data_IF_317936016788
#
_entry.id   IF_317936016788
#
_cell.length_a   1.000
_cell.length_b   1.000
_cell.length_c   1.000
_cell.angle_alpha   90.00
_cell.angle_beta   90.00
_cell.angle_gamma   90.00
#
_symmetry.space_group_name_H-M   'P 1'
#
loop_
_entity.id
_entity.type
_entity.pdbx_description
1 polymer ?
#
# COMPACT_ATOMS: atom_id res chain seq x y z
N UNK A 1 33.42 -38.05 -0.80
CA UNK A 1 34.70 -38.74 0.15
C UNK A 1 35.26 -37.56 0.48
N UNK A 2 35.44 -37.50 2.33
CA UNK A 2 36.30 -37.20 2.79
C UNK A 2 37.87 -37.27 2.26
N UNK A 3 38.53 -36.17 1.94
CA UNK A 3 39.67 -36.37 2.23
C UNK A 3 40.46 -36.09 3.71
N UNK A 4 41.36 -36.99 3.76
CA UNK A 4 42.23 -37.14 5.00
C UNK A 4 43.37 -36.38 5.13
N UNK A 5 43.51 -35.16 5.56
CA UNK A 5 44.65 -34.69 5.87
C UNK A 5 45.63 -35.28 6.67
N UNK A 6 46.93 -35.52 6.58
CA UNK A 6 47.76 -36.05 7.07
C UNK A 6 49.15 -35.36 7.10
N UNK A 7 49.13 -34.70 8.15
CA UNK A 7 50.43 -33.89 8.21
C UNK A 7 50.47 -32.53 6.70
N UNK A 8 49.70 -32.13 6.73
CA UNK A 8 49.44 -31.10 5.49
C UNK A 8 49.31 -31.52 4.38
N UNK A 9 49.36 -32.97 4.04
CA UNK A 9 49.41 -33.89 2.81
C UNK A 9 48.17 -34.27 2.27
N UNK A 10 47.24 -34.34 1.06
CA UNK A 10 46.49 -35.33 0.60
C UNK A 10 47.38 -36.61 0.31
N UNK A 11 46.27 -37.43 1.06
CA UNK A 11 46.16 -38.81 1.22
C UNK A 11 45.80 -39.55 0.45
N UNK A 12 46.25 -40.55 -0.43
CA UNK A 12 44.80 -41.77 -0.47
C UNK A 12 44.22 -42.54 0.33
N UNK A 13 43.34 -42.24 0.48
CA UNK A 13 42.39 -43.42 1.86
C UNK A 13 42.68 -45.07 1.51
N UNK A 14 43.22 -45.10 0.48
CA UNK A 14 44.01 -46.87 -0.43
C UNK A 14 44.67 -47.18 -0.29
N UNK A 15 45.91 -46.15 0.48
CA UNK A 15 47.35 -46.92 0.63
C UNK A 15 48.37 -46.24 -0.86
N UNK A 16 48.25 -44.96 -1.58
CA UNK A 16 49.04 -44.67 -2.68
C UNK A 16 49.27 -42.88 -2.62
N UNK A 17 50.16 -42.42 -3.71
CA UNK A 17 50.13 -41.39 -3.94
C UNK A 17 48.99 -40.75 -4.27
N UNK A 18 48.69 -39.91 -3.49
CA UNK A 18 47.06 -39.38 -3.97
C UNK A 18 47.92 -37.77 -5.25
N UNK A 19 46.90 -37.67 -6.55
CA UNK A 19 46.86 -37.56 -7.17
C UNK A 19 45.22 -36.89 -7.82
N UNK A 20 45.11 -35.49 -7.97
CA UNK A 20 43.75 -35.10 -8.09
C UNK A 20 43.91 -35.12 -10.00
N UNK A 21 42.31 -36.38 -10.24
CA UNK A 21 42.63 -36.86 -11.47
C UNK A 21 40.90 -35.91 -11.88
N UNK A 22 40.62 -35.86 -13.00
CA UNK A 22 39.97 -35.08 -13.49
C UNK A 22 38.89 -36.56 -13.73
N UNK A 23 37.36 -36.79 -13.81
CA UNK A 23 36.32 -37.68 -13.51
C UNK A 23 36.45 -37.58 -15.35
N UNK A 24 36.71 -39.12 -15.72
CA UNK A 24 36.91 -39.92 -16.97
C UNK A 24 35.66 -39.85 -17.64
N UNK A 25 35.57 -39.08 -19.10
CA UNK A 25 34.36 -39.38 -19.68
C UNK A 25 33.49 -40.46 -19.84
N UNK A 26 34.10 -41.79 -19.91
CA UNK A 26 33.45 -42.92 -19.39
C UNK A 26 32.47 -42.98 -18.29
N UNK A 27 33.26 -42.73 -17.08
CA UNK A 27 32.67 -42.44 -15.45
C UNK A 27 31.46 -41.70 -15.80
N UNK A 28 31.64 -40.27 -16.26
CA UNK A 28 30.66 -39.40 -16.61
C UNK A 28 29.43 -39.86 -17.33
N UNK A 29 29.73 -40.46 -18.15
CA UNK A 29 28.43 -41.27 -19.30
C UNK A 29 27.87 -42.12 -18.55
N UNK A 30 28.27 -42.67 -18.16
CA UNK A 30 27.59 -44.09 -17.14
C UNK A 30 26.81 -43.40 -16.01
N UNK A 31 27.47 -42.60 -14.94
CA UNK A 31 26.39 -41.76 -14.41
C UNK A 31 25.22 -40.83 -14.61
N UNK A 32 25.47 -40.39 -15.87
CA UNK A 32 24.42 -39.46 -16.71
C UNK A 32 23.47 -40.27 -16.85
N UNK A 33 23.60 -41.95 -17.10
CA UNK A 33 22.50 -42.99 -17.45
C UNK A 33 21.55 -43.53 -16.38
N UNK A 34 22.10 -43.06 -14.83
CA UNK A 34 21.47 -43.28 -13.81
C UNK A 34 20.23 -43.09 -13.48
N UNK A 35 19.30 -43.86 -13.38
CA UNK A 35 18.23 -43.26 -12.78
C UNK A 35 17.63 -43.61 -11.54
N UNK A 36 17.68 -42.49 -10.52
CA UNK A 36 17.48 -42.17 -9.31
C UNK A 36 16.19 -41.64 -8.96
N UNK A 37 15.70 -42.94 -7.87
CA UNK A 37 14.78 -42.00 -7.44
C UNK A 37 14.34 -40.41 -6.29
N UNK A 38 13.85 -39.70 -6.42
CA UNK A 38 13.80 -39.09 -5.17
C UNK A 38 13.45 -38.92 -3.78
N UNK A 39 14.77 -38.66 -3.35
CA UNK A 39 14.98 -38.82 -1.89
C UNK A 39 13.37 -38.65 -1.03
N UNK A 40 12.52 -37.78 -1.60
CA UNK A 40 10.94 -38.02 -0.89
C UNK A 40 9.93 -39.09 -1.49
N UNK A 41 10.29 -39.92 -1.86
CA UNK A 41 9.34 -41.16 -1.97
C UNK A 41 8.72 -41.23 -1.38
N UNK A 42 8.75 -41.55 0.01
CA UNK A 42 8.53 -41.90 1.47
C UNK A 42 6.96 -40.20 1.39
N UNK A 43 7.11 -39.87 0.87
CA UNK A 43 6.03 -38.30 1.20
C UNK A 43 5.16 -38.37 0.10
N UNK A 44 5.31 -38.88 -1.57
CA UNK A 44 4.64 -39.47 -2.08
C UNK A 44 5.40 -38.79 -3.67
N UNK A 45 6.87 -37.95 -3.72
CA UNK A 45 7.34 -38.02 -4.83
C UNK A 45 8.11 -38.82 -5.84
N UNK A 46 7.15 -39.44 -7.06
CA UNK A 46 7.48 -40.63 -7.76
C UNK A 46 8.08 -40.54 -8.87
N UNK A 47 9.02 -39.46 -8.90
CA UNK A 47 10.24 -39.33 -10.19
C UNK A 47 10.99 -40.05 -10.08
N UNK A 48 11.88 -40.16 -11.00
CA UNK A 48 12.95 -40.65 -11.55
C UNK A 48 13.66 -40.03 -12.39
N UNK A 49 14.83 -39.60 -11.64
CA UNK A 49 15.58 -38.52 -12.56
C UNK A 49 16.97 -38.91 -12.61
N UNK A 50 17.75 -38.13 -13.80
CA UNK A 50 18.80 -38.47 -13.76
C UNK A 50 20.03 -37.84 -12.61
N UNK A 51 21.16 -38.90 -12.40
CA UNK A 51 22.39 -37.84 -11.79
C UNK A 51 22.01 -36.74 -11.45
N UNK A 52 22.47 -35.57 -13.12
CA UNK A 52 22.66 -34.35 -13.09
C UNK A 52 21.24 -34.00 -12.57
N UNK A 53 20.18 -34.20 -12.80
CA UNK A 53 18.79 -33.51 -12.11
C UNK A 53 18.36 -33.80 -10.80
N UNK A 54 19.04 -34.65 -10.11
CA UNK A 54 18.58 -35.04 -8.80
C UNK A 54 18.84 -33.59 -8.02
N UNK A 55 19.55 -33.23 -7.51
CA UNK A 55 20.00 -32.06 -7.05
C UNK A 55 19.34 -30.65 -6.78
N UNK A 56 18.89 -30.62 -8.44
CA UNK A 56 18.44 -29.35 -8.66
C UNK A 56 16.32 -30.13 -8.50
N UNK A 57 15.98 -30.67 -8.35
CA UNK A 57 14.78 -31.75 -8.11
C UNK A 57 14.74 -31.71 -6.57
N UNK A 58 16.06 -31.92 -5.89
CA UNK A 58 15.75 -31.71 -4.52
C UNK A 58 15.20 -30.43 -3.36
N UNK A 59 16.11 -29.67 -4.42
CA UNK A 59 15.85 -28.16 -3.56
C UNK A 59 14.26 -27.48 -3.94
N UNK A 60 13.97 -27.57 -5.39
CA UNK A 60 12.79 -27.41 -5.87
C UNK A 60 11.35 -28.40 -5.57
N UNK A 61 11.20 -29.72 -5.05
CA UNK A 61 10.52 -30.48 -4.70
C UNK A 61 9.24 -30.66 -3.94
N UNK A 62 8.13 -30.82 -4.44
CA UNK A 62 6.99 -29.96 -3.90
C UNK A 62 6.90 -31.01 -2.66
N UNK A 63 7.37 -32.18 -2.40
CA UNK A 63 7.60 -33.34 -1.37
C UNK A 63 8.35 -32.89 -0.14
N UNK A 64 9.54 -31.59 -0.52
CA UNK A 64 10.09 -31.37 0.96
C UNK A 64 9.59 -30.46 2.13
N UNK A 65 9.47 -31.25 3.22
CA UNK A 65 9.19 -30.22 4.15
C UNK A 65 9.47 -28.99 4.19
N UNK A 66 8.99 -28.13 4.97
CA UNK A 66 9.10 -27.13 4.69
C UNK A 66 8.54 -26.49 6.45
N UNK A 67 8.94 -25.56 7.19
CA UNK A 67 8.16 -25.12 8.42
C UNK A 67 7.35 -23.47 8.08
N UNK A 68 6.21 -23.69 8.39
CA UNK A 68 5.37 -22.28 8.73
C UNK A 68 6.11 -20.74 8.93
N UNK A 69 5.81 -19.71 8.52
CA UNK A 69 6.80 -18.52 8.87
C UNK A 69 5.58 -18.02 10.50
N UNK A 70 4.31 -18.14 10.36
CA UNK A 70 3.56 -17.87 11.61
C UNK A 70 3.50 -18.95 12.70
N UNK A 71 2.98 -19.92 12.43
CA UNK A 71 2.89 -21.35 13.11
C UNK A 71 4.42 -21.73 13.66
N UNK A 72 5.38 -22.59 12.60
CA UNK A 72 6.24 -22.98 12.66
C UNK A 72 6.17 -24.45 13.01
N UNK A 73 4.66 -24.94 12.54
CA UNK A 73 4.34 -26.27 12.41
C UNK A 73 5.39 -26.85 10.98
N UNK A 74 5.84 -28.30 10.65
CA UNK A 74 6.38 -28.67 9.28
C UNK A 74 5.08 -29.17 8.60
N UNK A 75 5.46 -28.26 6.94
CA UNK A 75 3.97 -28.71 5.95
C UNK A 75 4.81 -29.29 4.97
N UNK A 76 4.75 -29.71 4.03
CA UNK A 76 4.89 -30.20 2.72
C UNK A 76 4.52 -28.86 2.21
N UNK A 77 6.02 -28.25 1.05
CA UNK A 77 6.02 -27.65 0.19
C UNK A 77 4.84 -26.99 -0.56
N UNK A 78 4.16 -28.44 -1.17
CA UNK A 78 2.86 -28.08 -2.04
C UNK A 78 1.70 -27.60 -1.12
N UNK A 79 2.07 -28.07 0.23
CA UNK A 79 0.59 -27.51 1.04
C UNK A 79 0.81 -26.14 2.05
N UNK A 80 2.54 -25.77 2.09
CA UNK A 80 2.87 -24.40 2.97
C UNK A 80 1.86 -23.26 1.84
N UNK A 81 1.58 -23.35 1.12
CA UNK A 81 0.90 -21.72 0.68
C UNK A 81 -0.68 -21.80 0.87
N UNK A 82 -1.21 -23.03 0.65
CA UNK A 82 -2.51 -23.51 1.36
C UNK A 82 -2.58 -22.54 2.72
N UNK A 83 -1.82 -23.55 3.36
CA UNK A 83 -1.87 -23.18 4.96
C UNK A 83 -1.40 -21.27 5.86
N UNK A 84 -0.62 -20.99 4.56
CA UNK A 84 -0.07 -19.57 5.41
C UNK A 84 -1.20 -18.66 4.89
N UNK A 85 -2.02 -19.06 3.56
CA UNK A 85 -2.94 -18.19 3.41
C UNK A 85 -4.43 -18.31 4.79
N UNK A 86 -4.29 -19.16 5.50
CA UNK A 86 -5.49 -19.33 6.50
C UNK A 86 -4.68 -19.30 7.64
N UNK A 87 -3.44 -19.55 7.91
CA UNK A 87 -2.22 -19.12 9.16
C UNK A 87 -2.98 -18.22 10.06
N UNK A 88 -3.69 -18.43 11.44
CA UNK A 88 -4.07 -17.48 12.12
C UNK A 88 -2.70 -16.43 12.77
N UNK A 89 -1.52 -17.47 12.30
CA UNK A 89 -0.19 -16.57 13.11
C UNK A 89 0.50 -15.79 12.51
N UNK A 90 0.50 -15.79 11.57
CA UNK A 90 0.45 -15.08 10.37
C UNK A 90 0.73 -13.89 11.15
N UNK A 91 1.74 -12.65 10.17
CA UNK A 91 1.34 -11.48 11.15
C UNK A 91 1.48 -10.65 9.63
N UNK A 92 0.40 -9.76 9.50
CA UNK A 92 0.11 -8.62 8.38
C UNK A 92 -0.09 -7.11 8.76
N UNK A 93 0.60 -6.80 8.36
CA UNK A 93 0.22 -5.21 8.20
C UNK A 93 -1.03 -4.57 7.82
N UNK A 94 -1.64 -3.56 8.79
CA UNK A 94 -2.53 -2.59 9.16
C UNK A 94 -2.24 -1.35 8.38
N UNK A 95 -3.27 -1.44 6.91
CA UNK A 95 -2.56 -0.52 5.39
C UNK A 95 -3.42 1.06 6.46
N UNK A 96 -3.85 1.74 7.59
CA UNK A 96 -4.22 2.56 8.10
C UNK A 96 -3.56 3.11 9.00
N UNK A 97 -2.93 1.99 9.96
CA UNK A 97 -1.92 2.73 11.19
C UNK A 97 -0.72 2.04 11.16
N UNK A 98 0.00 1.39 9.69
CA UNK A 98 1.10 0.37 9.71
C UNK A 98 1.90 0.14 10.67
N UNK A 99 0.97 -0.55 11.03
CA UNK A 99 1.19 -1.64 12.47
C UNK A 99 0.65 -3.17 12.32
N UNK A 100 1.74 -3.83 13.05
CA UNK A 100 1.69 -5.44 12.28
C UNK A 100 0.45 -6.27 13.27
N UNK A 101 -0.53 -6.97 12.98
CA UNK A 101 -1.07 -8.04 13.63
C UNK A 101 -0.75 -9.25 13.29
N UNK A 102 -0.88 -10.06 14.12
CA UNK A 102 -1.28 -11.88 14.18
C UNK A 102 -3.18 -11.29 12.86
N UNK A 103 -2.96 -12.26 12.08
CA UNK A 103 -4.12 -12.72 10.85
C UNK A 103 -5.10 -12.52 11.65
N UNK A 104 -5.41 -13.49 12.63
CA UNK A 104 -6.07 -13.80 13.39
C UNK A 104 -7.18 -12.53 14.38
N UNK A 105 -6.38 -11.32 14.14
CA UNK A 105 -6.57 -10.07 14.92
C UNK A 105 -7.05 -9.34 14.06
N UNK A 106 -6.89 -9.33 12.80
CA UNK A 106 -6.74 -8.07 11.88
C UNK A 106 -7.97 -7.60 11.86
N UNK A 107 -9.02 -8.46 11.57
CA UNK A 107 -10.21 -7.80 11.46
C UNK A 107 -10.82 -7.58 12.27
N UNK A 108 -10.77 -7.39 13.68
CA UNK A 108 -11.07 -7.06 14.75
C UNK A 108 -10.16 -5.53 15.05
N UNK A 109 -9.05 -5.83 14.59
CA UNK A 109 -8.49 -4.49 14.93
C UNK A 109 -9.00 -3.52 13.70
N UNK A 110 -9.08 -4.14 12.21
CA UNK A 110 -9.50 -3.01 11.14
C UNK A 110 -11.10 -2.23 11.45
N UNK A 111 -11.91 -2.87 12.65
CA UNK A 111 -13.02 -2.06 12.90
C UNK A 111 -12.25 -0.87 13.46
N UNK A 112 -11.48 -1.25 14.90
CA UNK A 112 -11.42 0.01 15.83
C UNK A 112 -10.27 1.00 15.19
N UNK A 113 -9.87 0.01 14.26
CA UNK A 113 -8.91 1.03 13.82
C UNK A 113 -9.51 2.61 12.52
N UNK A 114 -9.97 2.07 11.96
CA UNK A 114 -11.52 2.65 10.92
C UNK A 114 -12.25 3.68 12.13
N UNK A 115 -12.66 3.16 13.21
CA UNK A 115 -13.16 4.20 14.56
C UNK A 115 -12.47 5.31 14.85
N UNK A 116 -11.33 4.66 15.22
CA UNK A 116 -10.10 5.56 15.89
C UNK A 116 -9.93 7.01 14.90
N UNK A 117 -10.01 6.44 13.52
CA UNK A 117 -9.57 7.37 12.40
C UNK A 117 -10.37 8.24 12.24
N UNK A 118 -11.81 7.94 11.77
CA UNK A 118 -12.90 8.60 11.99
C UNK A 118 -13.25 9.82 13.38
N UNK A 119 -12.56 9.27 14.70
CA UNK A 119 -13.25 10.13 15.47
C UNK A 119 -12.23 11.24 15.77
N UNK A 120 -10.67 10.95 14.92
CA UNK A 120 -9.67 11.50 14.96
C UNK A 120 -10.15 12.84 13.92
N UNK A 121 -10.90 12.34 12.83
CA UNK A 121 -11.57 13.60 11.78
C UNK A 121 -12.31 14.14 12.27
N UNK A 122 -13.46 13.63 13.08
CA UNK A 122 -14.18 14.34 13.46
C UNK A 122 -13.91 15.27 14.83
N UNK A 123 -12.62 15.06 15.66
CA UNK A 123 -12.36 15.82 16.33
C UNK A 123 -11.46 16.77 15.32
N UNK A 124 -10.98 17.13 14.65
CA UNK A 124 -10.33 17.64 13.80
C UNK A 124 -11.43 18.87 13.02
N UNK A 125 -12.27 18.40 12.80
CA UNK A 125 -14.01 19.20 11.95
C UNK A 125 -14.34 20.06 13.64
N UNK A 126 -14.78 19.14 14.66
CA UNK A 126 -14.70 20.33 15.45
C UNK A 126 -13.87 21.34 15.82
N UNK A 127 -12.64 21.21 15.60
CA UNK A 127 -11.85 22.39 16.35
C UNK A 127 -11.49 23.59 14.94
N UNK A 128 -11.89 23.48 13.73
CA UNK A 128 -12.36 24.04 12.36
C UNK A 128 -13.20 24.51 12.35
N UNK A 129 -14.66 24.08 13.35
CA UNK A 129 -15.83 24.74 13.50
C UNK A 129 -15.46 25.58 14.15
N UNK A 130 -14.71 25.78 15.33
CA UNK A 130 -14.62 26.58 16.11
C UNK A 130 -13.65 28.05 15.72
N UNK A 131 -12.88 27.65 15.20
CA UNK A 131 -12.06 28.34 14.78
C UNK A 131 -13.40 29.69 13.19
N UNK A 132 -13.92 28.85 12.43
CA UNK A 132 -14.67 29.32 11.88
C UNK A 132 -15.81 30.29 12.73
N UNK A 133 -16.15 29.90 13.66
CA UNK A 133 -17.26 30.61 14.41
C UNK A 133 -16.20 31.71 15.17
N UNK A 134 -15.27 31.67 15.63
CA UNK A 134 -14.03 32.73 16.02
C UNK A 134 -13.71 33.86 15.44
N UNK A 135 -13.92 33.14 14.31
CA UNK A 135 -13.41 34.23 13.06
C UNK A 135 -14.98 35.12 12.95
N UNK A 136 -15.93 34.40 12.88
CA UNK A 136 -17.36 34.88 12.35
C UNK A 136 -17.69 36.33 13.30
N UNK A 137 -17.66 35.97 14.96
CA UNK A 137 -18.04 37.13 15.86
C UNK A 137 -16.62 38.32 15.91
N UNK A 138 -15.03 38.07 15.11
CA UNK A 138 -14.54 38.70 14.96
C UNK A 138 -14.55 39.80 13.70
N UNK A 139 -15.55 39.43 12.95
CA UNK A 139 -15.80 39.74 11.81
C UNK A 139 -17.40 41.18 11.99
N UNK A 140 -18.02 40.43 12.99
CA UNK A 140 -19.11 41.16 13.76
C UNK A 140 -18.61 42.56 14.40
N UNK A 141 -17.86 42.20 15.36
CA UNK A 141 -17.09 43.50 16.00
C UNK A 141 -16.35 44.58 15.39
N UNK A 142 -15.42 44.01 13.98
CA UNK A 142 -15.31 45.33 12.68
C UNK A 142 -15.92 45.41 12.47
N UNK A 143 -17.41 45.35 12.18
CA UNK A 143 -18.04 45.54 11.26
C UNK A 143 -18.77 46.83 11.90
N UNK A 144 -19.33 46.54 13.42
CA UNK A 144 -19.70 47.44 14.09
C UNK A 144 -18.54 48.89 14.16
N UNK A 145 -17.41 48.60 14.75
CA UNK A 145 -16.81 49.51 14.63
C UNK A 145 -16.17 50.17 13.53
N UNK A 146 -16.59 49.82 12.39
CA UNK A 146 -16.34 50.64 11.04
C UNK A 146 -17.78 50.90 10.71
N UNK A 147 -18.96 51.09 11.46
CA UNK A 147 -20.22 51.69 11.56
C UNK A 147 -20.23 53.03 12.62
N UNK A 148 -19.73 52.54 13.49
CA UNK A 148 -19.37 53.63 14.34
C UNK A 148 -18.50 54.97 14.12
N UNK A 149 -17.15 54.20 13.71
CA UNK A 149 -16.32 55.44 12.93
C UNK A 149 -17.53 55.86 11.75
N UNK A 150 -17.92 55.70 11.10
CA UNK A 150 -18.74 56.06 10.17
C UNK A 150 -19.80 57.01 10.35
N UNK A 151 -20.13 57.06 11.45
CA UNK A 151 -20.95 57.89 12.21
C UNK A 151 -20.58 59.20 12.78
N UNK A 152 -19.20 59.29 13.47
CA UNK A 152 -18.42 59.77 14.21
C UNK A 152 -17.81 61.22 12.78
N UNK A 153 -17.15 60.58 12.02
CA UNK A 153 -16.97 61.28 10.57
C UNK A 153 -17.96 62.39 10.09
N UNK A 154 -19.27 61.39 10.10
CA UNK A 154 -20.59 62.13 9.63
C UNK A 154 -20.61 63.31 10.56
N UNK A 155 -20.28 63.18 11.60
CA UNK A 155 -20.90 64.10 12.88
C UNK A 155 -19.57 65.36 12.97
N UNK A 156 -18.54 64.78 12.21
CA UNK A 156 -17.47 65.67 12.15
C UNK A 156 -17.48 66.75 10.93
N UNK A 157 -17.78 66.29 9.99
CA UNK A 157 -17.94 66.64 8.20
C UNK A 157 -19.35 67.45 8.72
N UNK A 158 -20.64 68.13 9.37
CA UNK A 158 -21.47 68.91 9.93
C UNK A 158 -20.66 69.94 10.31
N UNK A 159 -20.04 69.90 11.00
CA UNK A 159 -18.73 71.45 12.22
C UNK A 159 -17.86 71.27 11.78
N UNK A 160 -17.32 71.16 10.84
CA UNK A 160 -15.81 71.54 10.12
C UNK A 160 -16.01 71.75 8.47
N UNK A 161 -17.13 72.29 8.05
CA UNK A 161 -17.37 72.25 6.81
C UNK A 161 -16.26 73.31 6.00
N UNK A 162 -15.38 73.91 6.77
CA UNK A 162 -14.61 74.96 5.90
C UNK A 162 -12.90 74.97 6.12
N UNK A 163 -12.52 73.56 6.82
CA UNK A 163 -11.19 73.38 7.08
C UNK A 163 -10.12 72.46 6.50
N UNK A 164 -9.42 72.72 5.85
CA UNK A 164 -8.13 72.08 5.05
C UNK A 164 -7.78 70.55 5.89
N UNK A 165 -7.73 70.43 7.05
CA UNK A 165 -7.56 69.24 7.42
C UNK A 165 -8.47 68.40 7.47
N UNK A 166 -10.22 68.61 7.78
CA UNK A 166 -11.06 67.78 7.21
C UNK A 166 -10.75 66.93 5.76
N UNK A 167 -9.98 67.30 4.72
CA UNK A 167 -10.04 66.72 3.38
C UNK A 167 -9.00 65.88 3.61
N UNK A 168 -8.01 66.09 4.79
CA UNK A 168 -6.55 65.13 4.15
C UNK A 168 -7.36 63.82 5.50
N UNK A 169 -7.71 64.18 6.14
CA UNK A 169 -8.53 62.55 7.45
C UNK A 169 -9.82 62.11 6.03
N UNK A 170 -10.60 62.63 5.12
CA UNK A 170 -11.22 62.39 4.33
C UNK A 170 -10.99 61.23 3.42
N UNK A 171 -9.89 61.41 3.14
CA UNK A 171 -8.60 60.91 1.92
C UNK A 171 -7.99 60.22 2.77
N UNK A 172 -7.64 59.71 4.11
CA UNK A 172 -7.04 58.48 4.74
C UNK A 172 -8.36 57.61 4.80
N UNK A 173 -9.32 57.92 5.19
CA UNK A 173 -10.52 57.11 5.53
C UNK A 173 -11.05 56.13 4.37
N UNK A 174 -11.08 57.25 3.00
CA UNK A 174 -11.11 56.27 1.73
C UNK A 174 -10.28 55.85 1.62
N UNK A 175 -8.69 55.89 1.96
CA UNK A 175 -7.82 54.93 1.50
C UNK A 175 -7.89 53.65 2.64
N UNK A 176 -8.22 53.77 3.53
CA UNK A 176 -8.65 52.67 4.90
C UNK A 176 -9.94 51.80 4.23
N UNK A 177 -11.01 52.54 3.55
CA UNK A 177 -12.15 51.91 2.85
C UNK A 177 -12.03 51.10 2.02
N UNK A 178 -11.19 51.32 1.04
CA UNK A 178 -10.35 50.87 -0.11
C UNK A 178 -10.06 49.40 0.38
N UNK A 179 -8.66 49.52 0.82
CA UNK A 179 -7.74 49.05 2.05
C UNK A 179 -9.21 47.57 2.19
N UNK A 180 -10.18 47.59 3.06
CA UNK A 180 -11.03 46.88 3.85
C UNK A 180 -12.10 45.97 2.69
N UNK A 181 -12.10 46.60 2.14
CA UNK A 181 -12.89 46.16 0.79
C UNK A 181 -11.67 45.28 0.14
N UNK A 182 -10.91 45.14 -0.25
CA UNK A 182 -9.50 44.45 -0.85
C UNK A 182 -9.55 43.43 0.11
N UNK A 183 -9.21 43.55 1.02
CA UNK A 183 -9.24 42.62 2.11
C UNK A 183 -10.67 41.33 2.22
N UNK A 184 -11.82 42.02 2.16
CA UNK A 184 -12.82 41.47 2.48
C UNK A 184 -13.19 40.08 1.17
N UNK A 185 -12.71 40.98 -0.07
CA UNK A 185 -12.62 40.45 -1.45
C UNK A 185 -12.18 38.87 -1.55
N UNK A 186 -10.44 39.39 -1.35
CA UNK A 186 -9.00 38.18 -0.82
C UNK A 186 -10.35 37.32 0.04
N UNK A 187 -10.80 37.44 1.20
CA UNK A 187 -11.25 36.49 2.33
C UNK A 187 -12.31 36.21 1.52
N UNK A 188 -13.20 36.20 0.38
CA UNK A 188 -14.46 36.01 0.34
C UNK A 188 -13.67 35.17 -1.31
N UNK A 189 -12.53 35.06 -1.77
CA UNK A 189 -11.76 34.25 -2.57
C UNK A 189 -11.58 32.58 -1.54
N UNK A 190 -10.44 33.32 -1.00
CA UNK A 190 -10.22 31.50 -0.02
C UNK A 190 -11.00 31.22 0.91
N UNK A 191 -12.60 31.74 0.85
CA UNK A 191 -13.51 30.92 1.55
C UNK A 191 -14.22 30.03 -0.30
N UNK A 192 -14.33 30.60 -1.35
CA UNK A 192 -14.67 30.25 -2.27
C UNK A 192 -13.87 28.99 -2.92
N UNK A 193 -12.27 29.40 -2.61
CA UNK A 193 -11.37 28.15 -2.87
C UNK A 193 -11.23 26.94 -1.46
N UNK A 194 -11.53 27.24 -0.72
CA UNK A 194 -11.84 26.20 0.41
C UNK A 194 -13.34 25.39 -0.03
N UNK A 195 -14.28 25.62 -0.29
CA UNK A 195 -15.46 25.14 -0.32
C UNK A 195 -15.00 24.58 -1.71
N UNK A 196 -14.82 24.93 -2.82
CA UNK A 196 -13.80 24.18 -4.10
C UNK A 196 -13.32 22.79 -3.77
N UNK A 197 -11.97 23.23 -2.80
CA UNK A 197 -11.42 21.60 -2.34
C UNK A 197 -12.23 20.80 -1.37
N UNK A 198 -13.05 21.49 -0.61
CA UNK A 198 -14.33 20.14 -0.38
C UNK A 198 -15.56 19.20 -1.54
N UNK A 199 -15.41 20.36 -2.68
CA UNK A 199 -16.24 20.00 -3.57
C UNK A 199 -15.47 18.58 -4.32
N UNK A 200 -14.16 18.82 -4.14
CA UNK A 200 -12.78 18.08 -5.03
C UNK A 200 -12.69 16.97 -3.99
N UNK A 201 -12.57 17.19 -2.99
CA UNK A 201 -12.32 15.78 -1.78
C UNK A 201 -13.69 14.93 -1.80
N UNK A 202 -14.59 15.31 -2.13
CA UNK A 202 -15.52 14.46 -2.15
C UNK A 202 -16.01 13.55 -2.86
N UNK A 203 -15.56 14.66 -4.36
CA UNK A 203 -15.57 13.75 -6.01
C UNK A 203 -14.33 12.48 -5.61
N UNK A 204 -13.42 12.78 -5.37
CA UNK A 204 -12.46 12.28 -4.94
C UNK A 204 -12.54 11.19 -4.61
N UNK A 205 -13.01 11.09 -3.38
CA UNK A 205 -14.16 9.90 -2.41
C UNK A 205 -14.80 9.33 -3.14
N UNK A 206 -15.66 9.56 -4.06
CA UNK A 206 -16.63 8.91 -4.78
C UNK A 206 -16.13 8.42 -5.67
N UNK A 207 -15.10 8.64 -6.77
CA UNK A 207 -14.08 7.99 -7.53
C UNK A 207 -13.58 6.97 -7.10
N UNK A 208 -12.55 7.13 -6.06
CA UNK A 208 -12.40 6.09 -4.99
C UNK A 208 -13.21 5.19 -4.50
N UNK A 209 -14.36 5.01 -4.46
CA UNK A 209 -15.50 4.37 -4.20
C UNK A 209 -15.91 3.43 -5.04
N UNK A 210 -15.62 3.98 -6.41
CA UNK A 210 -16.28 4.04 -7.79
C UNK A 210 -15.44 2.90 -8.58
N UNK A 211 -13.83 3.30 -8.24
CA UNK A 211 -12.69 2.40 -8.84
C UNK A 211 -12.57 1.06 -7.82
N UNK A 212 -13.00 1.29 -6.79
CA UNK A 212 -12.84 0.08 -5.52
C UNK A 212 -13.82 -1.07 -6.24
N UNK A 213 -15.27 -0.35 -6.66
CA UNK A 213 -16.41 -1.13 -6.94
C UNK A 213 -15.84 -1.74 -8.29
N UNK A 214 -15.84 -1.11 -8.95
CA UNK A 214 -15.63 -1.47 -10.52
C UNK A 214 -13.67 -2.85 -11.04
N UNK A 215 -12.98 -2.06 -9.87
CA UNK A 215 -12.49 -3.40 -9.28
C UNK A 215 -12.47 -4.83 -8.82
N UNK A 216 -13.55 -4.73 -7.69
CA UNK A 216 -14.33 -5.92 -7.81
C UNK A 216 -15.39 -6.61 -8.12
N UNK A 217 -15.69 -6.03 -9.80
CA UNK A 217 -16.57 -6.24 -10.32
C UNK A 217 -15.58 -7.12 -11.27
N UNK A 218 -14.51 -6.38 -11.69
CA UNK A 218 -13.69 -7.05 -13.18
C UNK A 218 -13.24 -8.03 -12.40
N UNK A 219 -12.73 -8.39 -10.75
CA UNK A 219 -11.94 -9.21 -10.00
C UNK A 219 -13.24 -10.53 -10.04
N UNK A 220 -14.38 -10.37 -10.02
CA UNK A 220 -15.52 -11.03 -9.90
C UNK A 220 -15.57 -11.75 -11.28
N UNK A 221 -15.93 -11.19 -12.39
CA UNK A 221 -15.99 -11.18 -13.47
C UNK A 221 -14.56 -12.88 -14.13
N UNK A 222 -13.54 -12.25 -13.84
CA UNK A 222 -12.41 -12.66 -14.27
C UNK A 222 -12.47 -14.15 -13.37
N UNK A 223 -12.39 -14.26 -12.04
CA UNK A 223 -12.60 -15.35 -11.40
C UNK A 223 -13.71 -16.17 -12.29
N UNK A 224 -14.92 -16.28 -12.18
CA UNK A 224 -16.11 -16.22 -12.78
C UNK A 224 -16.07 -17.09 -14.43
N UNK A 225 -15.02 -16.52 -15.02
CA UNK A 225 -14.16 -16.57 -16.40
C UNK A 225 -13.45 -17.83 -16.53
N UNK A 226 -12.64 -17.75 -15.00
CA UNK A 226 -11.44 -18.95 -14.96
C UNK A 226 -12.67 -20.36 -14.62
N UNK A 227 -13.36 -19.50 -13.67
CA UNK A 227 -14.30 -20.82 -13.35
C UNK A 227 -15.04 -21.78 -14.70
N UNK A 228 -15.30 -20.86 -15.53
CA UNK A 228 -16.26 -21.35 -16.87
C UNK A 228 -15.45 -22.38 -17.89
N UNK A 229 -14.05 -21.76 -17.67
CA UNK A 229 -13.07 -22.15 -18.49
C UNK A 229 -12.79 -23.88 -18.01
N UNK A 230 -12.21 -23.98 -16.86
CA UNK A 230 -12.26 -25.33 -16.19
C UNK A 230 -13.10 -25.93 -16.28
N UNK A 231 -14.75 -25.53 -15.68
CA UNK A 231 -15.80 -26.58 -16.24
C UNK A 231 -16.13 -26.95 -16.98
N UNK A 232 -15.28 -26.76 -18.29
CA UNK A 232 -15.43 -26.54 -20.21
C UNK A 232 -14.35 -27.73 -20.73
N UNK A 233 -13.31 -27.65 -19.85
CA UNK A 233 -12.30 -28.59 -20.09
C UNK A 233 -11.37 -27.68 -21.04
N UNK A 234 -11.43 -26.54 -21.40
CA UNK A 234 -10.46 -26.10 -22.05
C UNK A 234 -9.44 -25.31 -21.32
N UNK A 235 -7.89 -25.90 -21.53
CA UNK A 235 -7.54 -25.65 -20.74
C UNK A 235 -6.42 -25.19 -21.12
N UNK A 236 -5.69 -24.61 -22.73
CA UNK A 236 -5.27 -23.94 -23.16
C UNK A 236 -5.53 -21.93 -23.18
N UNK A 237 -6.88 -22.12 -23.12
CA UNK A 237 -7.34 -20.90 -22.30
C UNK A 237 -7.67 -20.20 -21.14
N UNK A 238 -7.52 -20.99 -20.24
CA UNK A 238 -7.28 -20.90 -18.88
C UNK A 238 -5.77 -20.57 -18.76
N UNK A 239 -4.53 -21.17 -19.47
CA UNK A 239 -3.25 -21.15 -18.69
C UNK A 239 -2.66 -19.27 -19.90
N UNK A 240 -3.75 -19.33 -20.89
CA UNK A 240 -3.92 -17.83 -21.80
C UNK A 240 -4.43 -16.55 -20.59
N UNK A 241 -5.18 -16.76 -20.04
CA UNK A 241 -6.19 -15.87 -19.46
C UNK A 241 -5.68 -16.19 -17.88
N UNK A 242 -4.86 -17.05 -17.30
CA UNK A 242 -3.63 -16.90 -16.14
C UNK A 242 -2.71 -16.01 -16.42
N UNK A 243 -1.89 -15.78 -17.27
CA UNK A 243 -0.91 -15.70 -17.91
C UNK A 243 -1.29 -14.06 -17.93
N UNK A 244 -2.30 -13.63 -18.58
CA UNK A 244 -2.26 -12.19 -19.25
C UNK A 244 -3.02 -11.76 -17.62
N UNK A 245 -3.38 -12.15 -16.66
CA UNK A 245 -4.21 -11.88 -15.57
C UNK A 245 -2.80 -11.39 -14.41
N UNK A 246 -2.20 -12.59 -14.40
CA UNK A 246 -0.81 -11.98 -13.77
C UNK A 246 -0.01 -10.83 -14.11
N UNK A 247 -0.03 -10.39 -15.81
CA UNK A 247 0.79 -9.69 -15.92
C UNK A 247 0.22 -8.18 -15.85
N UNK A 248 -1.59 -8.27 -16.21
CA UNK A 248 -2.16 -6.87 -15.74
C UNK A 248 -2.18 -6.74 -14.20
N UNK A 249 -2.28 -7.58 -12.99
CA UNK A 249 -2.53 -7.34 -12.14
C UNK A 249 -0.95 -6.75 -11.85
N UNK A 250 -0.08 -7.36 -12.02
CA UNK A 250 1.42 -6.77 -11.31
C UNK A 250 1.51 -5.51 -11.98
N UNK A 251 1.51 -5.30 -13.30
CA UNK A 251 0.73 -3.56 -13.42
C UNK A 251 0.08 -2.73 -13.07
N UNK A 252 -0.97 -3.21 -12.52
CA UNK A 252 -1.48 -2.52 -11.91
C UNK A 252 -0.97 -2.05 -10.66
N UNK A 253 -0.60 -3.56 -10.06
CA UNK A 253 -0.22 -3.28 -8.70
C UNK A 253 1.18 -2.18 -8.30
N UNK A 254 2.03 -2.25 -9.42
CA UNK A 254 3.39 -1.90 -9.44
C UNK A 254 3.00 -0.08 -9.32
N UNK A 255 1.74 0.14 -10.40
CA UNK A 255 1.35 1.84 -10.82
C UNK A 255 0.63 2.10 -9.50
N UNK A 256 0.42 1.47 -8.78
CA UNK A 256 -0.67 1.92 -7.34
C UNK A 256 0.55 2.26 -5.78
N UNK A 257 1.47 1.52 -5.70
CA UNK A 257 2.95 1.38 -5.04
C UNK A 257 3.64 3.04 -5.44
N UNK A 258 3.73 3.32 -6.45
CA UNK A 258 4.76 4.71 -6.73
C UNK A 258 3.90 6.06 -6.87
N UNK A 259 2.38 6.03 -6.41
CA UNK A 259 1.58 7.19 -6.20
C UNK A 259 1.10 7.33 -4.75
N UNK A 260 1.58 6.62 -3.55
CA UNK A 260 1.95 6.50 -2.24
C UNK A 260 3.27 7.21 -1.79
#
# INVERSE_FOLDING_TARGET
MSTTFINGRKICPFGGNYEEKLCPISLYSKLTKLEIKCRFEHAGCNQILSYESLDQHEQTCDYQSTSCKGCRKIFLKKAIDQHEQSCASIEMLCDICNSNYKQSKIVKHFGECVRNQLVEIHTQSTKTDNVIEDLRLTDEVLQYKIHDFDYELKECRKNVLNSTQFQRIEREIHGMKNAINQIQDKQNRITQTQLEIQILNSQMKRLEMFVQKLLFVSLFLLVFTILLCVMLGNYDTYNGLKRTFKMTFNGILSSLTENV
#
